data_IF_493843412289
#
_entry.id   IF_493843412289
#
_cell.length_a   1.000
_cell.length_b   1.000
_cell.length_c   1.000
_cell.angle_alpha   90.00
_cell.angle_beta   90.00
_cell.angle_gamma   90.00
#
_symmetry.space_group_name_H-M   'P 1'
#
loop_
_entity.id
_entity.type
_entity.pdbx_description
1 polymer ?
#
# COMPACT_ATOMS: atom_id res chain seq x y z
N UNK A 1 23.85 8.74 48.12
CA UNK A 1 24.16 9.96 47.10
C UNK A 1 25.19 8.84 45.70
N UNK A 2 26.17 8.84 46.04
CA UNK A 2 27.39 9.03 44.65
C UNK A 2 27.04 7.38 44.25
N UNK A 3 26.68 5.99 45.25
CA UNK A 3 26.39 4.98 44.16
C UNK A 3 25.15 4.60 43.82
N UNK A 4 24.09 5.70 44.20
CA UNK A 4 22.61 5.76 43.68
C UNK A 4 23.07 6.19 42.14
N UNK A 5 23.37 7.41 42.24
CA UNK A 5 24.08 7.96 41.38
C UNK A 5 24.72 6.96 39.60
N UNK A 6 25.46 6.24 40.50
CA UNK A 6 26.32 5.63 39.66
C UNK A 6 25.22 4.61 38.71
N UNK A 7 24.31 3.55 39.79
CA UNK A 7 23.41 2.81 39.52
C UNK A 7 22.37 3.53 37.87
N UNK A 8 22.29 4.89 39.16
CA UNK A 8 20.91 5.68 37.82
C UNK A 8 22.17 5.77 36.58
N UNK A 9 23.02 6.20 36.42
CA UNK A 9 23.36 6.29 35.35
C UNK A 9 24.03 4.98 34.22
N UNK A 10 24.00 4.17 35.09
CA UNK A 10 24.60 2.80 34.32
C UNK A 10 23.23 2.03 33.82
N UNK A 11 21.88 2.53 34.74
CA UNK A 11 20.60 2.00 33.71
C UNK A 11 20.32 2.74 32.89
N UNK A 12 20.87 4.21 32.98
CA UNK A 12 20.46 5.05 31.32
C UNK A 12 21.10 4.33 30.63
N UNK A 13 22.50 4.21 30.68
CA UNK A 13 23.04 3.76 29.37
C UNK A 13 22.61 2.73 28.86
N UNK A 14 22.11 1.52 29.61
CA UNK A 14 22.10 0.50 29.13
C UNK A 14 20.50 0.61 28.33
N UNK A 15 19.74 1.22 29.33
CA UNK A 15 18.52 1.58 28.27
C UNK A 15 18.51 1.88 26.92
N UNK A 16 19.57 3.24 26.88
CA UNK A 16 20.35 3.98 25.53
C UNK A 16 20.57 3.17 24.61
N UNK A 17 21.48 2.10 25.26
CA UNK A 17 22.05 1.38 24.39
C UNK A 17 21.34 0.10 23.74
N UNK A 18 20.41 -0.22 24.70
CA UNK A 18 18.96 -1.00 23.99
C UNK A 18 18.67 -0.41 23.36
N UNK A 19 18.03 0.53 23.28
CA UNK A 19 17.17 1.80 22.76
C UNK A 19 17.84 2.02 21.30
N UNK A 20 18.78 1.79 21.40
CA UNK A 20 20.36 1.97 19.90
C UNK A 20 19.63 0.67 19.54
N UNK A 21 20.15 -0.43 20.10
CA UNK A 21 20.40 -1.51 19.36
C UNK A 21 18.43 -1.80 18.76
N UNK A 22 17.70 -1.49 19.81
CA UNK A 22 16.38 -1.75 18.80
C UNK A 22 16.13 -0.47 17.57
N UNK A 23 16.58 0.40 17.87
CA UNK A 23 16.38 1.13 16.47
C UNK A 23 17.01 0.58 15.27
N UNK A 24 17.96 0.23 15.62
CA UNK A 24 19.30 -0.69 14.90
C UNK A 24 18.35 -1.63 13.84
N UNK A 25 18.35 -2.46 14.75
CA UNK A 25 17.82 -4.10 14.29
C UNK A 25 16.38 -3.81 13.35
N UNK A 26 15.38 -2.75 14.28
CA UNK A 26 14.45 -2.35 13.21
C UNK A 26 14.72 -1.68 11.94
N UNK A 27 15.70 -1.33 11.45
CA UNK A 27 15.71 -0.55 10.28
C UNK A 27 15.61 -1.37 9.11
N UNK A 28 16.70 -2.14 9.34
CA UNK A 28 16.56 -3.65 7.89
C UNK A 28 15.21 -4.05 8.04
N UNK A 29 14.28 -4.11 6.36
CA UNK A 29 12.95 -4.76 6.48
C UNK A 29 13.40 -6.13 6.05
N UNK A 30 14.46 -6.39 6.23
CA UNK A 30 14.77 -7.79 5.61
C UNK A 30 15.31 -8.95 6.95
N UNK A 31 16.16 -7.84 8.20
CA UNK A 31 16.74 -9.08 9.17
C UNK A 31 15.95 -10.04 9.70
N UNK A 32 14.79 -9.79 9.71
CA UNK A 32 13.64 -11.19 10.00
C UNK A 32 14.18 -12.63 9.50
N UNK A 33 14.74 -12.78 8.10
CA UNK A 33 15.19 -14.06 7.75
C UNK A 33 16.41 -14.40 7.90
N UNK A 34 17.41 -13.98 8.69
CA UNK A 34 18.68 -14.00 9.39
C UNK A 34 19.96 -14.24 8.28
N UNK A 35 20.21 -15.11 7.95
CA UNK A 35 21.48 -15.58 6.98
C UNK A 35 22.82 -14.65 6.75
N UNK A 36 23.25 -14.63 5.51
CA UNK A 36 24.36 -13.55 5.74
C UNK A 36 24.12 -12.97 4.38
N UNK A 37 24.27 -11.21 3.89
CA UNK A 37 24.21 -11.09 3.02
C UNK A 37 25.30 -10.24 1.99
N UNK A 38 25.53 -10.41 0.85
CA UNK A 38 26.57 -10.00 0.13
C UNK A 38 26.50 -8.78 -0.31
N UNK A 39 27.49 -8.21 -1.15
CA UNK A 39 26.55 -7.22 -2.20
C UNK A 39 26.69 -7.82 -3.41
N UNK A 40 25.45 -7.57 -4.25
CA UNK A 40 24.90 -7.91 -5.82
C UNK A 40 25.59 -7.92 -6.43
N UNK A 41 27.19 -7.76 -6.69
CA UNK A 41 28.37 -7.96 -7.79
C UNK A 41 28.80 -9.04 -7.01
N UNK A 42 29.04 -9.26 -5.97
CA UNK A 42 29.46 -10.91 -5.15
C UNK A 42 28.31 -11.87 -5.03
N UNK A 43 27.18 -12.12 -5.35
CA UNK A 43 26.14 -12.63 -5.73
C UNK A 43 26.17 -13.82 -6.78
N UNK A 44 26.35 -14.94 -6.51
CA UNK A 44 26.80 -16.16 -7.62
C UNK A 44 25.23 -17.07 -7.80
N UNK A 45 23.81 -16.19 -7.61
CA UNK A 45 23.47 -16.66 -8.21
C UNK A 45 22.90 -16.32 -9.20
N UNK A 46 21.24 -17.02 -9.83
CA UNK A 46 20.44 -16.28 -10.85
C UNK A 46 20.43 -14.55 -10.55
N UNK A 47 20.40 -13.74 -11.24
CA UNK A 47 19.82 -12.22 -11.36
C UNK A 47 18.67 -12.17 -10.53
N UNK A 48 18.62 -11.40 -9.74
CA UNK A 48 17.23 -11.09 -8.79
C UNK A 48 16.78 -9.42 -9.16
N UNK A 49 17.50 -9.00 -9.17
CA UNK A 49 17.69 -7.07 -9.82
C UNK A 49 16.88 -7.38 -11.32
N UNK A 50 16.60 -5.58 -11.44
CA UNK A 50 16.06 -5.51 -12.87
C UNK A 50 14.98 -6.24 -13.67
N UNK A 51 14.72 -6.76 -14.21
CA UNK A 51 13.35 -7.55 -15.34
C UNK A 51 13.46 -8.73 -15.15
N UNK A 52 12.41 -9.81 -14.98
CA UNK A 52 12.26 -10.96 -15.56
C UNK A 52 13.36 -11.55 -16.55
N UNK A 53 13.59 -12.80 -16.50
CA UNK A 53 14.45 -13.80 -17.60
C UNK A 53 13.76 -13.51 -18.68
N UNK A 54 12.36 -13.18 -19.45
CA UNK A 54 11.68 -12.97 -20.34
C UNK A 54 11.70 -11.78 -20.71
N UNK A 55 12.13 -10.46 -20.31
CA UNK A 55 12.64 -9.51 -20.65
C UNK A 55 13.74 -9.27 -21.06
N UNK A 56 14.84 -10.08 -20.59
CA UNK A 56 16.24 -9.83 -20.58
C UNK A 56 16.72 -9.56 -21.94
N UNK A 57 16.07 -9.97 -22.97
CA UNK A 57 16.53 -8.95 -24.75
C UNK A 57 15.52 -7.88 -24.88
N UNK A 58 14.76 -7.12 -23.93
CA UNK A 58 13.87 -6.22 -24.11
C UNK A 58 15.21 -5.19 -24.15
N UNK A 59 14.60 -4.06 -25.04
CA UNK A 59 15.07 -2.47 -25.00
C UNK A 59 14.95 -2.11 -23.61
N UNK A 60 16.12 -0.88 -23.32
CA UNK A 60 16.41 0.04 -22.31
C UNK A 60 14.82 0.53 -21.68
N UNK A 61 14.35 1.16 -23.05
CA UNK A 61 12.45 1.90 -22.68
C UNK A 61 11.74 0.77 -22.05
N UNK A 62 11.61 -0.10 -22.95
CA UNK A 62 10.38 -1.55 -22.25
C UNK A 62 10.74 -2.65 -21.04
N UNK A 63 11.90 -2.39 -20.96
CA UNK A 63 12.82 -2.88 -19.27
C UNK A 63 12.33 -1.58 -18.42
N UNK A 64 12.44 -0.26 -18.75
CA UNK A 64 12.08 1.13 -17.94
C UNK A 64 10.17 0.89 -17.50
N UNK A 65 9.68 0.32 -18.77
CA UNK A 65 7.87 0.26 -18.41
C UNK A 65 8.20 -0.56 -17.73
N UNK A 66 8.34 -1.62 -17.40
CA UNK A 66 7.51 -3.22 -16.80
C UNK A 66 8.40 -2.36 -15.44
N UNK A 67 9.94 -2.09 -15.00
CA UNK A 67 10.38 -1.98 -13.78
C UNK A 67 9.13 -0.65 -13.01
N UNK A 68 9.03 0.60 -13.89
CA UNK A 68 7.69 1.63 -13.96
C UNK A 68 6.76 1.41 -13.35
N UNK A 69 5.85 0.14 -13.87
CA UNK A 69 4.98 -0.81 -13.48
C UNK A 69 5.37 -0.84 -12.36
N UNK A 70 6.27 -2.19 -11.77
CA UNK A 70 6.85 -2.88 -10.50
C UNK A 70 6.97 -1.66 -9.69
N UNK A 71 7.85 -0.74 -9.65
CA UNK A 71 7.58 0.35 -8.51
C UNK A 71 6.52 1.19 -8.42
N UNK A 72 5.34 0.74 -9.00
CA UNK A 72 3.63 1.63 -8.94
C UNK A 72 4.27 3.19 -8.63
N UNK A 73 4.67 3.53 -9.88
CA UNK A 73 4.74 5.05 -9.96
C UNK A 73 4.15 5.87 -10.38
N UNK A 74 3.19 5.19 -11.07
CA UNK A 74 1.88 5.52 -11.82
C UNK A 74 0.84 6.03 -10.99
N UNK A 75 0.65 5.42 -9.65
CA UNK A 75 -0.35 5.79 -9.24
C UNK A 75 -0.35 6.76 -7.87
N UNK A 76 0.57 6.99 -7.43
CA UNK A 76 1.49 8.04 -6.58
C UNK A 76 1.02 9.54 -7.66
N UNK A 77 1.97 9.13 -9.13
CA UNK A 77 2.02 10.21 -9.83
C UNK A 77 0.49 10.93 -10.91
N UNK A 78 -0.43 10.23 -9.74
CA UNK A 78 -1.25 10.66 -10.92
C UNK A 78 -2.65 11.16 -10.03
N UNK A 79 -3.17 12.66 -10.52
CA UNK A 79 -4.10 13.07 -9.72
C UNK A 79 -5.38 12.55 -10.67
N UNK A 80 -6.72 12.36 -10.17
CA UNK A 80 -8.05 11.60 -10.27
C UNK A 80 -8.37 12.60 -11.62
N UNK A 81 -8.55 12.05 -12.43
CA UNK A 81 -9.15 12.99 -13.80
C UNK A 81 -7.58 13.75 -14.43
N UNK A 82 -6.25 13.34 -14.03
CA UNK A 82 -5.33 13.91 -14.17
C UNK A 82 -4.82 12.96 -15.57
N UNK A 83 -3.83 13.47 -15.94
CA UNK A 83 -2.77 12.59 -16.89
C UNK A 83 -1.96 11.93 -16.07
N UNK A 84 -1.30 10.79 -16.64
CA UNK A 84 -0.89 9.89 -16.14
C UNK A 84 0.94 10.48 -15.86
N UNK A 85 1.03 10.67 -14.72
CA UNK A 85 2.44 10.99 -14.32
C UNK A 85 2.63 12.43 -14.11
N UNK A 86 1.69 13.08 -14.34
CA UNK A 86 1.81 14.59 -14.52
C UNK A 86 1.96 15.13 -12.86
N UNK A 87 1.41 14.01 -11.68
CA UNK A 87 1.56 14.35 -10.72
C UNK A 87 0.24 15.09 -9.61
N UNK A 88 -0.12 15.99 -8.67
CA UNK A 88 -1.13 16.37 -8.27
C UNK A 88 -1.75 15.43 -7.01
N UNK A 89 -1.95 14.46 -7.23
CA UNK A 89 -2.03 13.38 -6.45
C UNK A 89 -2.16 14.34 -4.86
N UNK A 90 -2.95 13.88 -4.04
CA UNK A 90 -3.31 14.56 -2.58
C UNK A 90 -3.14 13.44 -1.55
N UNK A 91 -1.71 13.26 -1.10
CA UNK A 91 -1.44 12.36 0.26
C UNK A 91 -2.20 12.84 1.37
N UNK A 92 -3.20 13.35 1.97
CA UNK A 92 -3.58 13.60 3.63
C UNK A 92 -3.23 13.17 4.51
N UNK A 93 -2.43 13.67 5.26
CA UNK A 93 -1.68 12.79 7.02
C UNK A 93 -2.44 14.35 7.76
N UNK A 94 -2.49 13.33 9.14
CA UNK A 94 -3.05 14.27 10.04
C UNK A 94 -2.41 15.29 10.50
N UNK A 95 -1.32 15.38 9.65
CA UNK A 95 -0.48 17.12 10.21
C UNK A 95 -0.76 17.77 8.66
N UNK A 96 -1.57 17.62 8.03
CA UNK A 96 -1.67 18.27 6.65
C UNK A 96 -1.75 17.52 5.21
N UNK A 97 -1.12 18.13 3.68
CA UNK A 97 -1.60 17.65 2.78
C UNK A 97 -0.18 17.95 2.17
N UNK A 98 0.52 16.79 1.36
CA UNK A 98 1.70 16.56 0.67
C UNK A 98 0.72 16.38 -0.67
N UNK A 99 1.26 16.74 -2.11
CA UNK A 99 0.97 16.68 -3.38
C UNK A 99 2.18 16.09 -4.30
N UNK A 100 1.85 15.47 -4.78
CA UNK A 100 2.93 14.87 -5.57
C UNK A 100 3.86 15.27 -7.05
N UNK A 101 4.03 14.94 -7.40
CA UNK A 101 5.16 15.94 -8.34
C UNK A 101 5.22 15.40 -9.50
N UNK A 102 5.20 16.54 -10.51
CA UNK A 102 5.41 16.05 -12.11
C UNK A 102 6.43 14.73 -12.08
N UNK A 103 6.58 13.90 -13.04
CA UNK A 103 7.81 13.33 -13.44
C UNK A 103 7.68 13.10 -14.82
N UNK A 104 6.70 13.53 -15.62
CA UNK A 104 6.73 13.73 -17.14
C UNK A 104 8.03 14.38 -17.74
N UNK A 105 8.82 14.12 -18.46
CA UNK A 105 9.96 15.14 -19.50
C UNK A 105 9.99 16.65 -19.54
N UNK A 106 8.23 17.31 -19.60
CA UNK A 106 8.80 18.51 -19.45
C UNK A 106 9.42 19.15 -18.78
N UNK A 107 10.42 20.21 -18.99
CA UNK A 107 11.43 21.02 -19.07
C UNK A 107 11.31 21.95 -17.95
N UNK A 108 9.72 22.33 -17.59
CA UNK A 108 9.48 24.07 -16.81
C UNK A 108 9.10 23.25 -15.15
N UNK A 109 8.17 22.36 -15.42
CA UNK A 109 7.47 21.47 -14.50
C UNK A 109 7.79 20.02 -13.65
N UNK A 110 8.31 19.45 -14.59
CA UNK A 110 8.16 17.92 -14.76
C UNK A 110 9.91 17.68 -14.30
N UNK A 111 10.07 16.38 -14.71
CA UNK A 111 11.59 15.56 -14.74
C UNK A 111 12.71 16.06 -15.79
N UNK A 112 12.55 16.81 -16.75
CA UNK A 112 13.11 16.90 -18.51
C UNK A 112 14.39 17.42 -18.17
N UNK A 113 14.62 18.25 -16.89
CA UNK A 113 16.05 19.16 -17.02
C UNK A 113 17.14 18.02 -15.96
N UNK A 114 16.54 16.58 -15.50
CA UNK A 114 17.36 16.07 -13.85
C UNK A 114 18.15 15.44 -14.68
N UNK A 115 19.25 15.20 -14.78
CA UNK A 115 20.90 14.73 -14.83
C UNK A 115 20.39 13.33 -14.57
N UNK A 116 21.42 12.26 -14.45
CA UNK A 116 21.24 10.71 -13.99
C UNK A 116 21.51 11.15 -12.64
N UNK A 117 22.63 11.77 -11.91
CA UNK A 117 22.85 11.71 -10.71
C UNK A 117 21.85 12.34 -10.17
N UNK A 118 21.28 13.79 -10.34
CA UNK A 118 20.17 14.11 -9.97
C UNK A 118 18.67 13.12 -9.99
N UNK A 119 18.41 12.73 -10.73
CA UNK A 119 17.49 11.12 -10.23
C UNK A 119 18.20 10.17 -9.39
N UNK A 120 18.96 9.18 -9.43
CA UNK A 120 19.23 9.12 -8.55
C UNK A 120 19.32 8.96 -6.84
N UNK A 121 19.98 10.70 -7.04
CA UNK A 121 19.50 11.68 -5.47
C UNK A 121 18.58 11.84 -5.12
N UNK A 122 16.94 11.65 -6.17
CA UNK A 122 15.92 12.13 -5.64
C UNK A 122 15.38 10.49 -5.21
N UNK A 123 15.64 9.53 -6.23
CA UNK A 123 14.74 8.17 -5.66
C UNK A 123 15.55 7.68 -4.55
N UNK A 124 16.98 7.68 -4.35
CA UNK A 124 17.43 6.85 -3.59
C UNK A 124 17.91 7.84 -2.03
N UNK A 125 18.00 8.71 -1.76
CA UNK A 125 18.03 9.73 -1.16
C UNK A 125 17.11 10.72 -0.72
N UNK A 126 16.08 10.76 -1.12
CA UNK A 126 15.15 11.77 -1.27
C UNK A 126 15.54 13.35 -1.51
N UNK A 127 16.47 13.59 -2.49
CA UNK A 127 16.89 14.83 -3.02
C UNK A 127 16.44 15.51 -4.13
N UNK A 128 15.77 16.57 -4.44
CA UNK A 128 15.43 16.77 -5.31
C UNK A 128 16.55 17.45 -6.21
N UNK A 129 16.72 17.49 -7.61
CA UNK A 129 17.89 18.45 -8.47
C UNK A 129 17.86 19.92 -7.90
N UNK A 130 16.68 20.30 -6.90
CA UNK A 130 17.06 21.71 -6.64
C UNK A 130 18.13 21.69 -4.95
N UNK A 131 18.09 20.10 -4.57
CA UNK A 131 18.53 19.84 -3.07
C UNK A 131 17.58 19.84 -2.38
N UNK A 132 16.53 20.67 -2.68
CA UNK A 132 15.57 20.42 -1.46
C UNK A 132 14.93 18.88 -0.97
N UNK A 133 14.75 18.75 0.20
CA UNK A 133 14.54 17.42 1.04
C UNK A 133 13.08 16.91 0.43
N UNK A 134 12.54 16.10 -0.32
CA UNK A 134 11.50 15.25 -0.29
C UNK A 134 10.71 14.31 1.28
N UNK A 135 9.66 15.07 1.07
CA UNK A 135 9.32 14.15 2.44
C UNK A 135 8.86 12.76 1.98
N UNK A 136 9.03 11.85 3.17
CA UNK A 136 9.16 10.06 3.09
C UNK A 136 7.01 9.83 2.89
N UNK A 137 6.60 10.50 1.68
CA UNK A 137 5.58 9.91 1.20
C UNK A 137 6.09 9.13 0.06
N UNK A 138 7.06 10.18 -0.62
CA UNK A 138 7.66 9.54 -1.91
C UNK A 138 8.63 8.27 -0.86
N UNK A 139 8.51 7.08 -1.38
CA UNK A 139 9.64 6.11 -0.38
C UNK A 139 10.17 5.79 -0.94
N UNK A 140 10.95 6.93 -1.37
CA UNK A 140 12.87 6.63 -0.76
C UNK A 140 13.71 5.66 0.25
N UNK A 141 13.15 5.86 1.48
CA UNK A 141 13.69 5.59 2.37
C UNK A 141 13.48 3.10 1.93
N UNK A 142 12.56 3.18 0.80
CA UNK A 142 12.32 1.78 0.18
C UNK A 142 12.68 1.40 -1.18
N UNK A 143 12.87 2.62 -2.12
CA UNK A 143 13.58 2.85 -3.00
C UNK A 143 14.81 3.12 -3.20
N UNK A 144 15.86 3.34 -1.85
CA UNK A 144 16.92 3.13 -1.92
C UNK A 144 17.63 2.16 -2.16
N UNK A 145 17.23 0.49 -2.10
CA UNK A 145 17.40 -0.11 -2.55
C UNK A 145 17.46 -1.00 -4.10
N UNK A 146 16.63 -0.22 -4.69
CA UNK A 146 16.82 -0.38 -6.41
C UNK A 146 17.87 -0.51 -7.01
N UNK A 147 18.56 -1.08 -7.63
CA UNK A 147 19.43 -0.90 -8.27
C UNK A 147 19.80 0.45 -9.23
N UNK A 148 20.81 1.01 -9.45
CA UNK A 148 21.39 2.45 -9.93
C UNK A 148 20.92 2.30 -11.33
N UNK A 149 20.92 0.73 -12.06
CA UNK A 149 20.64 0.64 -13.74
C UNK A 149 19.31 0.60 -13.47
N UNK A 150 18.20 -0.18 -12.75
CA UNK A 150 16.99 0.08 -12.92
C UNK A 150 16.47 0.98 -12.43
N UNK A 151 16.57 2.04 -11.49
CA UNK A 151 16.14 3.44 -11.27
C UNK A 151 16.40 4.28 -12.63
N UNK A 152 17.96 4.04 -13.13
CA UNK A 152 18.14 4.95 -14.65
C UNK A 152 17.34 4.03 -16.25
N UNK A 153 16.85 2.93 -15.82
CA UNK A 153 15.83 2.16 -16.47
C UNK A 153 14.49 2.71 -16.41
N UNK A 154 13.55 3.21 -15.35
CA UNK A 154 12.50 3.55 -15.30
C UNK A 154 12.56 5.18 -15.85
N UNK A 155 13.91 6.02 -15.29
CA UNK A 155 14.47 7.19 -15.96
C UNK A 155 14.24 7.29 -17.65
N UNK A 156 14.39 6.23 -18.22
CA UNK A 156 14.48 6.17 -19.39
C UNK A 156 13.06 6.05 -20.52
N UNK A 157 12.64 5.10 -19.57
CA UNK A 157 10.84 5.16 -19.77
C UNK A 157 10.19 6.54 -19.40
N UNK A 158 10.23 6.95 -18.66
CA UNK A 158 9.65 8.15 -18.17
C UNK A 158 9.84 9.24 -19.02
N UNK A 159 11.09 9.41 -19.81
CA UNK A 159 11.50 10.37 -20.86
C UNK A 159 10.74 10.45 -22.08
N UNK A 160 10.48 8.89 -22.36
CA UNK A 160 9.51 8.77 -23.79
C UNK A 160 7.94 9.34 -23.45
N UNK A 161 7.49 9.26 -22.08
CA UNK A 161 5.96 10.18 -21.90
C UNK A 161 5.87 10.93 -22.79
N UNK A 162 4.60 11.78 -23.21
CA UNK A 162 4.57 13.06 -23.72
C UNK A 162 4.53 13.89 -22.44
N UNK A 163 5.50 14.92 -22.57
CA UNK A 163 5.64 15.98 -21.57
C UNK A 163 4.42 16.57 -21.70
N UNK A 164 3.78 16.92 -20.08
CA UNK A 164 2.64 17.34 -19.56
C UNK A 164 2.90 18.92 -18.66
N UNK A 165 2.62 20.00 -18.92
CA UNK A 165 3.29 21.16 -18.24
C UNK A 165 2.04 21.50 -16.77
N UNK A 166 2.65 20.61 -15.72
CA UNK A 166 1.80 20.47 -14.51
C UNK A 166 2.39 21.01 -13.11
N UNK A 167 2.54 22.09 -12.92
CA UNK A 167 3.11 22.91 -11.63
C UNK A 167 2.97 21.83 -10.35
N UNK A 168 4.35 21.59 -9.65
CA UNK A 168 3.84 20.99 -8.45
C UNK A 168 3.11 21.88 -7.68
N UNK A 169 2.09 21.52 -7.33
CA UNK A 169 1.40 22.33 -6.11
C UNK A 169 2.25 22.09 -4.58
N UNK A 170 1.70 23.17 -4.08
CA UNK A 170 2.73 23.44 -2.63
C UNK A 170 2.19 23.12 -1.08
N UNK A 171 3.00 21.76 -1.04
CA UNK A 171 2.25 20.87 0.56
C UNK A 171 1.98 22.04 1.50
N UNK A 172 1.10 21.59 1.90
CA UNK A 172 0.31 22.32 3.25
C UNK A 172 0.15 21.47 4.70
N UNK A 173 1.45 21.50 4.82
CA UNK A 173 1.98 20.79 6.68
C UNK A 173 2.12 21.83 7.09
N UNK A 174 1.28 21.69 8.73
CA UNK A 174 1.08 22.03 9.70
C UNK A 174 2.38 22.29 10.81
N UNK A 175 3.30 23.43 10.80
CA UNK A 175 4.41 23.44 11.69
C UNK A 175 4.37 22.28 12.99
N UNK A 176 5.53 21.39 13.11
CA UNK A 176 6.97 21.63 12.84
C UNK A 176 7.40 20.66 11.27
N UNK A 177 6.14 19.72 10.93
CA UNK A 177 6.22 18.95 9.89
C UNK A 177 6.32 19.99 8.56
N UNK A 178 6.38 21.16 8.40
CA UNK A 178 6.55 21.95 7.50
C UNK A 178 8.08 22.39 6.93
N UNK A 179 9.01 22.04 8.27
CA UNK A 179 10.03 22.50 7.90
C UNK A 179 11.38 21.27 7.46
N UNK A 180 11.52 21.72 6.45
CA UNK A 180 12.43 20.74 5.29
C UNK A 180 13.88 20.36 6.06
N UNK A 181 14.44 21.33 7.18
CA UNK A 181 15.38 20.79 7.83
C UNK A 181 15.95 19.27 8.81
N UNK A 182 14.44 19.56 8.98
CA UNK A 182 14.14 18.16 10.13
C UNK A 182 14.07 17.00 9.72
N UNK A 183 14.02 17.03 7.92
CA UNK A 183 13.85 15.70 7.37
C UNK A 183 15.60 15.25 7.02
N UNK A 184 16.50 16.29 6.97
CA UNK A 184 17.73 15.98 6.90
C UNK A 184 18.51 15.57 8.07
N UNK A 185 17.74 15.52 9.51
CA UNK A 185 17.58 14.46 10.48
C UNK A 185 16.93 13.05 10.25
N UNK A 186 16.06 12.69 9.44
CA UNK A 186 14.83 11.85 9.61
C UNK A 186 15.75 11.19 8.76
N UNK A 187 16.27 11.67 7.53
CA UNK A 187 16.98 10.76 6.35
C UNK A 187 18.56 9.68 7.01
N UNK A 188 19.15 10.66 7.44
CA UNK A 188 20.05 9.83 9.05
C UNK A 188 19.24 8.92 9.82
N UNK A 189 18.89 8.92 10.54
CA UNK A 189 18.17 8.03 11.16
C UNK A 189 16.82 6.68 10.57
N UNK A 190 16.48 6.95 9.15
CA UNK A 190 15.32 6.03 8.60
C UNK A 190 15.81 5.88 7.32
N UNK A 191 16.69 6.41 6.45
CA UNK A 191 17.03 6.12 4.95
C UNK A 191 18.72 5.39 5.21
N UNK A 192 18.77 4.28 4.88
CA UNK A 192 20.10 2.94 5.06
C UNK A 192 20.84 3.94 3.92
N UNK A 193 20.36 4.44 2.71
CA UNK A 193 21.02 5.03 1.37
C UNK A 193 21.75 3.81 1.00
N UNK A 194 21.23 2.57 0.91
CA UNK A 194 22.15 0.93 0.88
C UNK A 194 21.26 0.62 -0.21
N UNK A 195 22.03 -0.43 -1.20
CA UNK A 195 21.14 -0.55 -2.31
C UNK A 195 20.91 -2.52 -1.89
N UNK A 196 20.52 -3.37 -2.80
CA UNK A 196 19.79 -4.43 -2.05
C UNK A 196 21.00 -5.22 -2.22
N UNK A 197 20.79 -6.06 -0.76
CA UNK A 197 21.82 -7.03 -0.69
C UNK A 197 21.77 -8.79 -0.86
N UNK A 198 21.63 -9.20 -1.79
CA UNK A 198 20.78 -10.75 -1.59
C UNK A 198 21.37 -11.71 -0.85
N UNK A 199 20.62 -12.18 0.22
CA UNK A 199 20.73 -13.35 1.05
C UNK A 199 20.98 -14.49 0.62
N UNK A 200 22.46 -15.10 0.67
CA UNK A 200 23.24 -15.83 0.40
C UNK A 200 22.49 -17.42 1.17
N UNK A 201 21.68 -17.36 2.39
CA UNK A 201 20.87 -18.33 2.75
C UNK A 201 19.45 -18.72 2.24
N UNK A 202 19.23 -18.05 1.40
CA UNK A 202 17.93 -18.15 0.90
C UNK A 202 17.84 -18.11 -0.66
N UNK A 203 17.14 -18.50 -1.37
CA UNK A 203 16.70 -18.76 -2.95
C UNK A 203 16.69 -17.70 -3.86
N UNK A 204 16.86 -18.16 -5.15
CA UNK A 204 17.37 -16.26 -6.17
C UNK A 204 15.60 -16.02 -6.38
N UNK A 205 14.72 -16.93 -5.87
CA UNK A 205 12.87 -16.55 -6.15
C UNK A 205 12.80 -15.84 -4.86
N UNK A 206 13.45 -16.21 -3.95
CA UNK A 206 13.29 -15.28 -2.58
C UNK A 206 13.67 -13.78 -2.15
N UNK A 207 14.77 -14.13 -3.30
CA UNK A 207 15.84 -12.63 -3.26
C UNK A 207 14.99 -11.42 -3.96
N UNK A 208 14.51 -12.69 -5.33
CA UNK A 208 14.02 -11.68 -6.00
C UNK A 208 12.32 -11.28 -6.00
N UNK A 209 11.70 -11.81 -4.97
CA UNK A 209 10.50 -11.64 -4.15
C UNK A 209 10.88 -10.41 -3.06
N UNK A 210 12.20 -10.66 -2.32
CA UNK A 210 12.27 -9.51 -1.72
C UNK A 210 13.18 -7.93 -2.33
N UNK A 211 13.26 -8.24 -3.35
CA UNK A 211 13.80 -7.25 -4.27
C UNK A 211 12.32 -6.59 -5.06
N UNK A 212 11.44 -7.15 -5.28
CA UNK A 212 10.20 -6.22 -5.72
C UNK A 212 9.15 -6.01 -4.37
N UNK A 213 8.82 -6.70 -3.17
CA UNK A 213 8.22 -6.27 -2.06
C UNK A 213 8.69 -5.09 -1.41
N UNK A 214 10.16 -4.71 -1.10
CA UNK A 214 11.08 -4.39 -0.34
C UNK A 214 11.23 -2.22 -1.76
N UNK A 215 12.09 -2.97 -2.27
CA UNK A 215 12.84 -2.44 -3.24
C UNK A 215 11.91 -1.75 -4.45
N UNK A 216 11.04 -2.40 -4.96
CA UNK A 216 10.55 -1.59 -6.30
C UNK A 216 8.90 -1.41 -5.51
N UNK A 217 7.96 -2.36 -4.95
CA UNK A 217 6.71 -2.34 -4.68
C UNK A 217 6.23 -1.48 -3.34
N UNK A 218 7.16 -1.68 -2.50
CA UNK A 218 7.26 -0.89 -1.44
C UNK A 218 6.08 -1.42 -0.19
N UNK A 219 5.89 -2.44 -0.08
CA UNK A 219 4.89 -3.22 0.13
C UNK A 219 4.79 -3.00 1.57
N UNK A 220 5.27 -2.77 2.54
CA UNK A 220 5.61 -2.33 3.91
C UNK A 220 5.46 -0.42 4.08
N UNK A 221 5.01 0.35 2.83
CA UNK A 221 5.11 1.52 2.96
C UNK A 221 3.60 1.64 3.35
N UNK A 222 2.60 0.74 2.97
CA UNK A 222 1.29 0.78 3.34
C UNK A 222 0.94 -0.31 4.27
N UNK A 223 1.72 -1.94 4.32
CA UNK A 223 1.31 -2.64 5.61
C UNK A 223 1.94 -3.03 6.81
N UNK A 224 3.10 -1.78 6.76
CA UNK A 224 3.77 -1.86 8.15
C UNK A 224 3.66 -1.06 9.13
N UNK A 225 3.03 -0.83 9.92
CA UNK A 225 3.19 -0.11 11.12
C UNK A 225 4.14 1.31 10.86
N UNK A 226 3.65 2.25 11.55
CA UNK A 226 4.32 3.55 11.55
C UNK A 226 4.89 3.90 13.13
N UNK A 227 6.40 4.31 13.81
CA UNK A 227 6.54 4.64 14.39
C UNK A 227 6.16 5.99 15.03
N UNK A 228 6.82 6.78 16.02
CA UNK A 228 6.20 8.29 16.53
C UNK A 228 6.83 8.93 15.34
N UNK A 229 8.24 8.71 14.88
CA UNK A 229 8.64 9.37 13.68
C UNK A 229 8.05 9.09 12.45
N UNK A 230 7.18 8.66 12.28
CA UNK A 230 6.24 8.17 10.84
C UNK A 230 6.96 7.34 9.81
N UNK A 231 8.34 7.09 10.33
CA UNK A 231 8.93 5.44 9.98
C UNK A 231 8.57 4.59 10.01
N UNK A 232 8.91 3.56 8.87
CA UNK A 232 8.33 1.90 8.94
C UNK A 232 8.89 1.88 10.36
N UNK A 233 8.10 0.69 10.90
CA UNK A 233 8.76 0.02 11.98
C UNK A 233 8.55 -1.07 11.61
N UNK A 234 9.82 -2.00 11.65
CA UNK A 234 9.77 -3.49 11.01
C UNK A 234 9.70 -4.28 12.23
N UNK A 235 9.61 -3.85 13.17
CA UNK A 235 9.05 -5.01 14.19
C UNK A 235 7.93 -5.48 13.93
N UNK A 236 7.03 -4.58 13.62
CA UNK A 236 5.68 -4.92 13.13
C UNK A 236 5.44 -5.51 11.79
N UNK A 237 6.35 -5.56 10.83
CA UNK A 237 6.40 -6.28 9.70
C UNK A 237 5.36 -6.33 8.87
N UNK A 238 4.57 -5.98 7.69
CA UNK A 238 3.46 -6.48 6.85
C UNK A 238 2.31 -6.79 8.14
N UNK A 239 2.74 -5.93 9.37
CA UNK A 239 1.29 -6.62 10.40
C UNK A 239 -0.07 -5.58 9.98
N UNK A 240 -0.35 -5.07 9.27
CA UNK A 240 -1.00 -4.69 8.80
C UNK A 240 -1.49 -2.56 9.17
N UNK A 241 -2.20 -1.64 9.00
CA UNK A 241 -1.86 -0.46 9.65
C UNK A 241 -3.22 0.60 9.27
N UNK A 242 -3.35 1.50 9.62
CA UNK A 242 -4.49 2.10 9.06
C UNK A 242 -3.89 3.40 8.69
N UNK A 243 -3.67 3.55 7.19
CA UNK A 243 -3.18 4.64 6.21
C UNK A 243 -4.09 5.33 5.30
N UNK A 244 -4.00 6.77 5.26
CA UNK A 244 -4.84 7.48 4.71
C UNK A 244 -6.67 6.94 4.36
N UNK A 245 -6.81 6.89 5.41
CA UNK A 245 -8.41 6.44 5.90
C UNK A 245 -8.09 5.43 5.31
N UNK A 246 -7.64 4.06 5.01
CA UNK A 246 -8.14 2.88 4.57
C UNK A 246 -7.17 1.85 5.61
N UNK A 247 -7.57 1.14 6.22
CA UNK A 247 -6.83 -0.17 7.01
C UNK A 247 -5.94 -0.81 5.92
N UNK A 248 -4.75 -1.05 5.15
CA UNK A 248 -3.88 -2.56 4.58
C UNK A 248 -3.95 -3.07 5.80
N UNK A 249 -4.32 -4.33 5.34
CA UNK A 249 -4.34 -5.72 6.38
C UNK A 249 -2.75 -6.50 6.53
N UNK A 250 -3.25 -7.11 7.13
CA UNK A 250 -2.02 -8.32 7.39
C UNK A 250 -1.76 -8.84 6.76
N UNK A 251 -0.13 -8.74 6.14
CA UNK A 251 -0.22 -9.70 5.02
C UNK A 251 1.02 -10.45 5.20
N UNK A 252 1.54 -11.05 6.80
CA UNK A 252 1.73 -11.92 7.11
C UNK A 252 1.98 -13.79 7.19
N UNK A 253 2.75 -14.05 7.71
CA UNK A 253 1.86 -15.83 7.41
C UNK A 253 0.95 -16.41 8.64
N UNK A 254 0.23 -15.09 9.07
CA UNK A 254 -0.50 -15.27 10.04
C UNK A 254 -2.00 -16.26 9.42
N UNK A 255 -2.74 -17.35 10.43
CA UNK A 255 -3.69 -18.08 9.85
C UNK A 255 -5.38 -17.38 10.19
N UNK A 256 -5.54 -16.35 10.51
CA UNK A 256 -6.47 -15.96 10.85
C UNK A 256 -6.92 -14.64 9.97
N UNK A 257 -6.06 -13.51 10.06
CA UNK A 257 -5.86 -12.47 9.75
C UNK A 257 -4.81 -12.02 8.32
N UNK A 258 -3.80 -13.04 8.17
CA UNK A 258 -2.42 -12.53 7.30
C UNK A 258 -3.10 -13.39 6.54
N UNK A 259 -2.06 -14.23 5.21
CA UNK A 259 -1.91 -14.75 4.16
C UNK A 259 -2.08 -16.30 4.48
N UNK A 260 -1.51 -16.92 5.79
CA UNK A 260 -1.12 -18.14 6.18
C UNK A 260 -1.93 -19.13 5.55
N UNK A 261 -3.72 -18.97 5.25
CA UNK A 261 -4.73 -19.91 5.40
C UNK A 261 -4.64 -19.60 3.57
N UNK A 262 -4.49 -19.06 3.07
CA UNK A 262 -4.31 -18.53 1.41
C UNK A 262 -4.07 -19.84 0.59
N UNK A 263 -4.09 -20.26 -0.48
CA UNK A 263 -3.37 -21.22 -1.38
C UNK A 263 -2.01 -20.17 -2.13
N UNK A 264 -1.24 -20.33 -2.89
CA UNK A 264 -0.06 -20.13 -3.45
C UNK A 264 -0.70 -19.30 -4.57
N UNK A 265 -1.61 -20.47 -5.34
CA UNK A 265 -3.16 -20.03 -6.52
C UNK A 265 -4.11 -18.39 -6.68
N UNK A 266 -4.33 -18.45 -4.88
CA UNK A 266 -5.27 -17.48 -4.37
C UNK A 266 -3.98 -16.11 -4.14
N UNK A 267 -2.79 -16.36 -4.07
CA UNK A 267 -1.99 -15.57 -3.34
C UNK A 267 -1.67 -14.71 -5.08
N UNK A 268 -1.27 -15.69 -5.59
CA UNK A 268 -0.47 -15.00 -7.44
C UNK A 268 -1.64 -14.34 -8.33
N UNK A 269 -3.14 -15.14 -7.80
CA UNK A 269 -4.27 -14.53 -8.77
C UNK A 269 -4.75 -13.41 -8.23
N UNK A 270 -4.74 -12.95 -6.67
CA UNK A 270 -4.80 -12.11 -6.07
C UNK A 270 -3.59 -10.63 -6.78
N UNK A 271 -2.11 -10.80 -6.33
CA UNK A 271 -1.46 -10.01 -7.10
C UNK A 271 -1.42 -9.60 -8.39
N UNK A 272 -1.83 -10.69 -9.53
CA UNK A 272 -1.89 -10.91 -10.89
C UNK A 272 -3.28 -9.85 -11.25
N UNK A 273 -4.45 -10.05 -9.95
CA UNK A 273 -5.75 -9.58 -10.75
C UNK A 273 -6.63 -8.59 -9.94
N UNK A 274 -5.95 -8.81 -8.56
CA UNK A 274 -6.05 -7.88 -7.36
C UNK A 274 -7.30 -8.46 -6.74
N UNK A 275 -7.75 -10.18 -6.85
CA UNK A 275 -8.59 -10.69 -6.68
C UNK A 275 -8.30 -12.29 -6.48
N UNK A 276 -8.90 -12.80 -5.59
CA UNK A 276 -9.03 -14.30 -5.03
C UNK A 276 -10.09 -14.94 -4.52
N UNK A 277 -10.44 -15.73 -5.40
CA UNK A 277 -11.73 -16.61 -5.33
C UNK A 277 -11.63 -17.39 -3.38
N UNK A 278 -13.14 -16.68 -3.09
CA UNK A 278 -13.28 -17.07 -1.20
C UNK A 278 -12.21 -15.68 -0.24
N UNK A 279 -11.44 -15.02 -0.69
CA UNK A 279 -10.65 -14.13 -0.31
C UNK A 279 -11.22 -12.56 -0.87
N UNK A 280 -11.73 -12.38 -2.08
CA UNK A 280 -12.22 -11.04 -2.37
C UNK A 280 -11.59 -9.98 -3.55
N UNK A 281 -12.26 -9.27 -3.67
CA UNK A 281 -11.64 -7.96 -4.91
C UNK A 281 -10.74 -7.21 -3.92
N UNK A 282 -9.53 -6.28 -4.34
CA UNK A 282 -8.80 -5.60 -3.94
C UNK A 282 -10.21 -3.95 -4.35
N UNK A 283 -10.21 -2.91 -3.40
CA UNK A 283 -10.70 -1.58 -3.43
C UNK A 283 -9.77 -0.57 -3.02
N UNK A 284 -9.95 0.43 -3.50
CA UNK A 284 -9.01 2.12 -2.86
C UNK A 284 -7.92 1.97 -3.34
N UNK A 285 -7.21 2.02 -2.40
CA UNK A 285 -5.45 2.27 -2.68
C UNK A 285 -4.92 0.81 -2.99
N UNK A 286 -5.53 -0.51 -2.61
CA UNK A 286 -5.12 -1.78 -2.80
C UNK A 286 -5.67 -2.26 -4.74
N UNK A 287 -6.32 -1.86 -5.03
CA UNK A 287 -6.83 -1.69 -5.96
C UNK A 287 -6.22 -1.10 -7.26
N UNK A 288 -5.49 0.42 -6.82
CA UNK A 288 -4.70 0.75 -7.53
C UNK A 288 -3.56 0.34 -7.62
N UNK A 289 -3.17 -0.17 -6.63
CA UNK A 289 -1.67 -0.84 -6.87
C UNK A 289 -1.61 -2.04 -7.52
N UNK A 290 -2.95 -2.93 -8.34
CA UNK A 290 -3.48 -4.01 -8.36
C UNK A 290 -3.55 -3.80 -9.94
N UNK A 291 -4.16 -2.69 -10.59
CA UNK A 291 -4.82 -1.76 -11.53
C UNK A 291 -3.38 -1.23 -12.50
N UNK A 292 -2.61 -0.64 -11.44
CA UNK A 292 -1.64 0.13 -12.35
C UNK A 292 0.17 -0.03 -11.88
N UNK A 293 0.17 -1.41 -10.80
CA UNK A 293 1.22 -1.92 -10.65
C UNK A 293 1.26 -3.81 -10.93
N UNK A 294 0.89 -4.46 -10.08
CA UNK A 294 1.13 -5.83 -9.51
C UNK A 294 0.44 -6.23 -10.87
N UNK A 295 -0.77 -6.10 -11.69
CA UNK A 295 -1.18 -6.61 -13.00
C UNK A 295 -0.60 -6.92 -14.25
N UNK A 296 0.62 -6.19 -14.17
CA UNK A 296 1.72 -5.68 -15.30
C UNK A 296 3.03 -6.94 -14.88
N UNK A 297 3.26 -7.30 -13.91
CA UNK A 297 4.54 -7.99 -13.45
C UNK A 297 3.83 -9.31 -14.26
N UNK A 298 5.13 -9.94 -14.62
CA UNK A 298 5.22 -11.63 -15.29
C UNK A 298 4.72 -12.85 -14.36
N UNK A 299 4.19 -13.20 -14.30
CA UNK A 299 4.12 -14.79 -13.13
C UNK A 299 5.16 -15.24 -12.31
N UNK A 300 6.09 -15.38 -12.96
CA UNK A 300 7.84 -15.57 -12.12
C UNK A 300 7.54 -14.57 -10.96
N UNK A 301 7.54 -13.50 -11.48
CA UNK A 301 7.67 -12.23 -10.13
C UNK A 301 6.67 -12.18 -9.07
N UNK A 302 5.40 -12.42 -9.90
CA UNK A 302 4.05 -12.85 -8.66
C UNK A 302 4.36 -14.19 -7.67
N UNK A 303 4.99 -15.33 -8.57
CA UNK A 303 5.54 -16.54 -7.58
C UNK A 303 6.33 -15.97 -6.69
N UNK A 304 7.58 -15.15 -6.94
CA UNK A 304 8.74 -14.50 -6.15
C UNK A 304 7.96 -13.64 -5.21
N UNK A 305 7.18 -12.71 -5.28
CA UNK A 305 6.58 -12.00 -4.49
C UNK A 305 5.80 -13.44 -3.43
N UNK A 306 5.00 -14.31 -3.61
CA UNK A 306 4.27 -15.29 -3.10
C UNK A 306 5.49 -15.59 -2.25
N UNK A 307 6.87 -16.07 -2.28
CA UNK A 307 7.60 -16.75 -1.98
C UNK A 307 8.34 -16.05 -0.78
N UNK A 308 8.71 -15.18 -1.42
CA UNK A 308 9.02 -13.55 -0.01
C UNK A 308 7.80 -13.44 0.94
N UNK A 309 6.39 -13.39 0.91
CA UNK A 309 5.98 -12.83 1.60
C UNK A 309 5.09 -14.20 2.05
N UNK A 310 5.25 -15.54 1.81
CA UNK A 310 5.00 -16.66 2.78
C UNK A 310 6.58 -16.63 4.11
N UNK A 311 7.39 -16.11 4.11
CA UNK A 311 8.65 -16.66 5.01
C UNK A 311 8.33 -15.05 5.95
N UNK A 312 7.47 -14.73 5.75
CA UNK A 312 7.21 -13.02 6.84
C UNK A 312 6.63 -13.72 7.85
N UNK A 313 7.22 -13.92 9.26
CA UNK A 313 6.85 -14.28 10.79
C UNK A 313 5.38 -14.11 10.90
N UNK A 314 4.50 -14.86 11.32
CA UNK A 314 3.06 -13.88 11.42
C UNK A 314 2.97 -13.11 12.67
N UNK A 315 2.55 -12.28 12.33
CA UNK A 315 2.08 -11.02 13.41
C UNK A 315 -0.07 -11.57 13.36
N UNK A 316 -0.23 -11.71 15.01
CA UNK A 316 -1.13 -12.01 15.42
C UNK A 316 -2.39 -11.05 14.99
N UNK A 317 -3.39 -10.54 15.04
CA UNK A 317 -4.15 -9.74 14.88
C UNK A 317 -5.38 -9.48 15.97
N UNK A 318 -5.87 -8.39 16.24
CA UNK A 318 -7.07 -8.64 16.99
C UNK A 318 -8.73 -8.74 15.43
N UNK A 319 -8.52 -8.77 14.34
CA UNK A 319 -9.25 -9.34 12.95
C UNK A 319 -9.75 -10.53 13.48
N UNK A 320 -10.90 -11.19 13.12
CA UNK A 320 -11.33 -12.50 13.23
C UNK A 320 -10.85 -13.03 12.38
N UNK A 321 -11.09 -14.46 11.66
CA UNK A 321 -11.14 -15.09 10.47
C UNK A 321 -12.59 -14.92 9.64
N UNK A 322 -12.21 -14.67 8.41
CA UNK A 322 -13.15 -14.47 7.62
C UNK A 322 -14.27 -15.72 7.31
N UNK A 323 -15.14 -15.49 7.35
CA UNK A 323 -16.83 -16.01 7.26
C UNK A 323 -16.68 -16.64 5.67
N UNK A 324 -16.51 -17.67 5.07
CA UNK A 324 -16.65 -17.54 3.04
C UNK A 324 -17.92 -18.25 3.29
N UNK A 325 -18.48 -18.77 4.18
CA UNK A 325 -19.86 -19.68 3.86
C UNK A 325 -21.26 -18.21 3.14
N UNK A 326 -21.79 -18.52 2.31
CA UNK A 326 -23.08 -18.04 2.06
C UNK A 326 -23.99 -17.66 3.23
N UNK A 327 -24.62 -16.49 3.82
CA UNK A 327 -25.37 -16.15 4.42
C UNK A 327 -27.00 -17.01 3.76
N UNK A 328 -28.05 -16.83 4.48
CA UNK A 328 -29.16 -17.80 4.11
C UNK A 328 -30.04 -16.35 2.88
N UNK A 329 -30.73 -17.03 2.41
CA UNK A 329 -31.21 -16.50 0.92
C UNK A 329 -32.00 -15.58 1.76
N UNK A 330 -32.62 -16.01 2.67
CA UNK A 330 -34.09 -15.14 2.86
C UNK A 330 -33.26 -13.72 3.98
N UNK A 331 -33.33 -12.79 3.82
CA UNK A 331 -32.95 -11.44 4.54
C UNK A 331 -33.44 -11.25 6.26
N UNK A 332 -34.46 -12.53 5.98
CA UNK A 332 -35.20 -12.23 7.51
C UNK A 332 -34.83 -13.37 8.52
N UNK A 333 -33.79 -14.17 8.27
CA UNK A 333 -32.80 -15.42 8.51
C UNK A 333 -30.98 -14.88 9.03
N UNK A 334 -31.05 -15.62 10.00
CA UNK A 334 -29.43 -15.64 9.84
C UNK A 334 -29.57 -13.97 11.18
N UNK A 335 -28.12 -13.71 11.41
CA UNK A 335 -27.69 -12.94 12.62
C UNK A 335 -28.47 -11.71 12.56
N UNK A 336 -28.73 -11.00 10.95
CA UNK A 336 -28.93 -9.66 11.33
C UNK A 336 -30.52 -9.29 10.85
N UNK A 337 -31.27 -10.67 11.49
CA UNK A 337 -32.72 -10.32 10.91
C UNK A 337 -33.46 -8.86 11.81
N UNK A 338 -33.12 -8.75 12.46
CA UNK A 338 -33.79 -8.10 13.45
C UNK A 338 -32.78 -7.09 14.25
N UNK A 339 -31.62 -6.64 13.59
CA UNK A 339 -30.28 -6.25 14.03
C UNK A 339 -30.46 -4.68 13.44
N UNK A 340 -30.76 -4.47 11.95
CA UNK A 340 -30.34 -2.94 11.62
C UNK A 340 -31.60 -3.01 9.95
N UNK A 341 -32.29 -2.34 10.46
CA UNK A 341 -33.82 -2.37 9.58
C UNK A 341 -33.37 -1.04 8.89
N UNK A 342 -32.16 0.05 9.01
CA UNK A 342 -31.94 0.94 7.96
C UNK A 342 -31.21 0.39 6.96
N UNK A 343 -29.94 -0.03 7.63
CA UNK A 343 -28.68 -0.92 6.82
C UNK A 343 -29.35 -1.95 5.48
N UNK A 344 -30.53 -2.59 6.71
CA UNK A 344 -31.31 -3.64 5.38
C UNK A 344 -31.57 -2.94 4.39
N UNK A 345 -32.36 -1.83 4.82
CA UNK A 345 -33.13 -1.19 3.47
C UNK A 345 -32.60 -0.91 2.52
N UNK A 346 -31.21 -0.17 3.11
CA UNK A 346 -30.20 0.68 2.06
C UNK A 346 -29.76 -0.90 1.48
N UNK A 347 -29.37 -1.82 2.04
CA UNK A 347 -29.17 -3.17 0.88
C UNK A 347 -30.03 -3.22 -0.15
N UNK A 348 -31.14 -3.39 0.26
CA UNK A 348 -32.30 -4.08 -0.33
C UNK A 348 -32.39 -3.52 -1.42
N UNK A 349 -32.08 -1.65 -1.56
CA UNK A 349 -32.59 -1.10 -2.55
C UNK A 349 -31.21 -0.60 -3.64
N UNK A 350 -30.25 -0.48 -2.80
CA UNK A 350 -29.09 0.13 -3.57
C UNK A 350 -28.04 -1.52 -3.67
N UNK A 351 -27.59 -2.55 -3.37
CA UNK A 351 -26.81 -3.42 -3.13
C UNK A 351 -27.22 -4.92 -3.56
N UNK A 352 -28.13 -5.18 -3.04
CA UNK A 352 -28.43 -6.72 -3.34
C UNK A 352 -28.32 -7.50 -4.65
N UNK A 353 -29.27 -5.97 -5.77
CA UNK A 353 -28.72 -6.65 -6.74
C UNK A 353 -27.68 -7.15 -7.69
N UNK A 354 -26.64 -6.91 -7.29
CA UNK A 354 -25.39 -6.91 -7.23
C UNK A 354 -24.35 -7.68 -6.10
N UNK A 355 -25.09 -7.68 -4.77
CA UNK A 355 -24.11 -8.36 -3.94
C UNK A 355 -25.22 -9.89 -3.75
N UNK A 356 -26.02 -10.27 -3.99
CA UNK A 356 -27.25 -11.10 -3.37
C UNK A 356 -27.33 -10.75 -1.68
N UNK A 357 -28.44 -11.42 -1.40
CA UNK A 357 -28.93 -11.87 -0.47
C UNK A 357 -27.65 -13.00 0.69
N UNK A 358 -27.75 -13.45 -0.01
CA UNK A 358 -26.37 -14.60 0.31
C UNK A 358 -24.85 -13.72 0.47
N UNK A 359 -24.66 -12.82 -0.40
CA UNK A 359 -23.13 -12.45 -0.06
C UNK A 359 -22.57 -13.10 -1.32
N UNK A 360 -23.37 -13.69 -2.06
CA UNK A 360 -22.05 -14.56 -2.97
C UNK A 360 -22.91 -13.74 -4.44
N UNK A 361 -21.86 -13.21 -5.23
CA UNK A 361 -23.04 -12.86 -6.69
C UNK A 361 -23.06 -13.65 -7.65
N UNK A 362 -24.01 -13.04 -8.07
CA UNK A 362 -24.00 -14.30 -9.71
C UNK A 362 -23.86 -13.01 -10.92
N UNK A 363 -22.73 -11.63 -10.15
CA UNK A 363 -22.64 -11.15 -11.51
C UNK A 363 -21.29 -11.23 -11.69
N UNK A 364 -20.47 -11.05 -10.77
CA UNK A 364 -19.32 -11.22 -11.05
C UNK A 364 -18.38 -11.44 -9.64
N UNK A 365 -17.17 -12.28 -9.29
CA UNK A 365 -16.59 -12.69 -8.24
C UNK A 365 -16.21 -11.35 -7.30
N UNK A 366 -15.85 -10.86 -7.85
CA UNK A 366 -15.41 -9.10 -7.25
C UNK A 366 -16.43 -8.66 -6.35
N UNK A 367 -17.65 -8.70 -6.77
CA UNK A 367 -19.11 -8.61 -6.19
C UNK A 367 -19.54 -9.57 -5.06
N UNK A 368 -18.85 -10.73 -4.79
CA UNK A 368 -19.21 -11.46 -3.33
C UNK A 368 -18.34 -11.01 -2.22
N UNK A 369 -19.11 -10.73 -1.15
CA UNK A 369 -19.04 -10.44 -0.01
C UNK A 369 -18.28 -11.02 1.16
N UNK A 370 -18.74 -12.19 0.83
CA UNK A 370 -18.52 -13.59 1.74
C UNK A 370 -16.85 -14.04 1.72
N UNK A 371 -16.03 -13.65 2.20
CA UNK A 371 -14.34 -14.10 2.39
C UNK A 371 -14.14 -12.85 2.29
N UNK A 372 -14.73 -11.48 1.90
CA UNK A 372 -13.71 -10.34 1.84
C UNK A 372 -13.69 -9.87 3.17
N UNK A 373 -11.72 -9.91 2.91
CA UNK A 373 -11.38 -8.99 4.72
C UNK A 373 -12.00 -8.02 5.29
N UNK A 374 -12.52 -7.16 4.12
CA UNK A 374 -13.17 -5.57 4.57
C UNK A 374 -14.81 -5.92 5.45
N UNK A 375 -15.25 -6.96 4.65
CA UNK A 375 -16.68 -7.18 5.22
C UNK A 375 -16.59 -8.10 6.61
N UNK A 376 -15.05 -8.35 6.80
CA UNK A 376 -15.00 -9.55 7.94
C UNK A 376 -14.31 -8.28 9.35
N UNK A 377 -13.74 -7.10 9.18
CA UNK A 377 -13.37 -6.14 10.06
C UNK A 377 -14.26 -5.26 10.85
N UNK A 378 -14.52 -5.68 12.25
CA UNK A 378 -15.31 -5.41 12.93
C UNK A 378 -16.04 -3.72 12.94
N UNK A 379 -14.18 -2.74 12.41
CA UNK A 379 -14.80 -1.59 12.09
C UNK A 379 -15.48 -1.08 11.18
N UNK A 380 -15.58 -2.16 10.13
CA UNK A 380 -16.58 -1.46 8.47
C UNK A 380 -15.71 -0.29 7.70
N UNK A 381 -14.12 0.40 8.28
CA UNK A 381 -13.92 0.78 7.94
C UNK A 381 -13.76 1.00 6.59
N UNK A 382 -12.99 -0.49 5.92
CA UNK A 382 -13.05 -0.09 4.35
C UNK A 382 -13.96 -0.53 3.91
N UNK A 383 -15.32 -1.00 4.40
CA UNK A 383 -16.64 -1.33 3.47
C UNK A 383 -16.99 0.18 3.61
N UNK A 384 -17.49 1.30 4.58
CA UNK A 384 -17.89 2.69 4.74
C UNK A 384 -16.92 3.10 3.62
N UNK A 385 -15.31 3.42 3.34
CA UNK A 385 -14.87 4.08 2.58
C UNK A 385 -15.15 3.50 1.01
N UNK A 386 -15.26 1.79 0.72
CA UNK A 386 -15.79 1.43 -0.34
C UNK A 386 -17.14 1.77 -0.72
N UNK A 387 -18.11 2.37 0.27
CA UNK A 387 -19.57 2.41 -0.37
C UNK A 387 -18.96 4.15 -0.44
N UNK A 388 -18.60 4.53 0.72
CA UNK A 388 -17.99 6.26 -0.01
C UNK A 388 -17.98 6.34 -1.28
N UNK A 389 -16.51 6.20 -1.68
CA UNK A 389 -15.82 6.42 -3.07
C UNK A 389 -16.30 5.24 -3.96
N UNK A 390 -16.87 4.10 -4.35
CA UNK A 390 -17.32 3.23 -4.93
C UNK A 390 -15.87 2.64 -5.35
N UNK A 391 -16.09 1.09 -6.68
CA UNK A 391 -15.08 0.83 -7.07
C UNK A 391 -15.16 1.22 -8.27
N UNK A 392 -13.79 1.08 -9.49
CA UNK A 392 -14.03 1.80 -10.75
C UNK A 392 -12.34 0.75 -10.95
N UNK A 393 -12.13 -0.42 -11.54
CA UNK A 393 -11.14 -1.11 -11.61
C UNK A 393 -11.05 -1.18 -12.99
N UNK A 394 -10.06 -1.33 -13.64
CA UNK A 394 -9.37 -2.26 -15.24
C UNK A 394 -8.86 -3.36 -14.50
N UNK A 395 -9.39 -4.57 -14.83
CA UNK A 395 -9.17 -5.95 -14.93
C UNK A 395 -8.73 -6.45 -16.52
N UNK A 396 -8.15 -7.63 -16.77
CA UNK A 396 -8.28 -8.33 -18.12
C UNK A 396 -9.15 -8.47 -18.56
N UNK A 397 -10.62 -9.12 -17.63
CA UNK A 397 -11.54 -9.14 -18.56
C UNK A 397 -12.60 -8.46 -18.28
N UNK A 398 -12.09 -7.22 -18.20
CA UNK A 398 -13.03 -6.04 -18.28
C UNK A 398 -13.01 -4.74 -17.14
N UNK A 399 -14.04 -4.38 -17.31
CA UNK A 399 -14.22 -2.45 -16.00
C UNK A 399 -15.19 -3.82 -15.14
N UNK A 400 -14.71 -3.41 -13.91
CA UNK A 400 -15.34 -3.79 -12.38
C UNK A 400 -16.00 -1.90 -11.95
N UNK A 401 -17.20 -2.64 -11.95
CA UNK A 401 -17.88 -0.98 -11.33
C UNK A 401 -18.90 -1.23 -10.50
N UNK A 402 -18.75 -0.32 -9.04
CA UNK A 402 -19.39 -0.39 -8.16
C UNK A 402 -19.57 1.33 -7.90
N UNK A 403 -20.76 1.84 -8.09
CA UNK A 403 -21.27 3.35 -8.19
C UNK A 403 -20.59 3.79 -6.50
N UNK A 404 -20.41 4.91 -6.58
CA UNK A 404 -20.12 6.07 -5.60
C UNK A 404 -21.25 6.35 -4.62
N UNK A 405 -21.43 5.73 -3.29
CA UNK A 405 -22.62 6.11 -2.70
C UNK A 405 -22.70 7.55 -1.80
N UNK A 406 -20.87 7.82 -1.57
CA UNK A 406 -21.08 9.19 -1.07
C UNK A 406 -21.99 10.18 -1.00
N UNK A 407 -22.40 10.94 -2.17
CA UNK A 407 -22.88 11.62 -2.73
C UNK A 407 -24.61 12.13 -2.25
N UNK A 408 -24.94 10.32 -2.42
CA UNK A 408 -26.22 9.94 -2.26
C UNK A 408 -26.96 9.58 -0.92
N UNK A 409 -25.86 8.94 -0.21
CA UNK A 409 -26.70 9.05 1.05
C UNK A 409 -26.02 9.62 2.40
N UNK A 410 -26.92 9.76 3.30
CA UNK A 410 -25.87 10.31 5.04
C UNK A 410 -24.90 9.61 5.51
N UNK A 411 -24.36 9.91 6.33
CA UNK A 411 -23.21 9.86 7.02
C UNK A 411 -23.69 8.34 7.76
N UNK A 412 -25.01 8.34 8.21
CA UNK A 412 -25.87 7.54 9.44
C UNK A 412 -26.47 6.25 8.18
N UNK A 413 -26.76 6.99 7.09
CA UNK A 413 -26.92 5.75 6.21
C UNK A 413 -25.69 4.74 5.59
N UNK A 414 -24.35 5.21 5.45
CA UNK A 414 -23.40 4.76 5.05
C UNK A 414 -22.89 3.83 6.37
N UNK A 415 -23.44 4.69 7.57
CA UNK A 415 -22.73 3.65 8.55
C UNK A 415 -23.87 2.77 9.00
N UNK A 416 -24.74 2.70 9.08
CA UNK A 416 -25.79 1.72 8.76
C UNK A 416 -26.00 0.53 8.12
N UNK A 417 -25.36 0.88 6.68
CA UNK A 417 -25.27 -0.17 5.58
C UNK A 417 -23.64 -1.24 5.60
N UNK A 418 -23.12 -0.22 5.95
CA UNK A 418 -21.58 -0.86 6.57
C UNK A 418 -21.69 -1.82 8.12
N UNK A 419 -22.44 -1.41 9.11
CA UNK A 419 -22.95 -2.27 9.89
C UNK A 419 -24.15 -3.55 9.80
N UNK A 420 -24.50 -3.11 8.65
CA UNK A 420 -25.41 -4.71 8.32
C UNK A 420 -24.64 -5.41 7.63
N UNK A 421 -24.18 -4.80 6.46
CA UNK A 421 -22.94 -5.53 5.74
C UNK A 421 -21.77 -6.80 6.50
N UNK A 422 -21.57 -6.31 7.74
CA UNK A 422 -20.61 -6.60 8.56
C UNK A 422 -21.18 -7.90 9.35
N UNK A 423 -22.59 -7.59 9.97
CA UNK A 423 -22.85 -7.91 10.63
C UNK A 423 -23.87 -9.68 9.70
N UNK A 424 -23.86 -9.40 8.44
CA UNK A 424 -24.52 -10.24 7.59
C UNK A 424 -23.65 -11.37 6.96
N UNK A 425 -22.84 -10.68 6.70
CA UNK A 425 -21.88 -11.34 6.02
C UNK A 425 -20.33 -11.40 6.11
N UNK A 426 -20.02 -10.75 7.55
CA UNK A 426 -18.71 -10.91 8.13
C UNK A 426 -18.90 -11.82 9.53
N UNK A 427 -17.68 -12.26 10.43
CA UNK A 427 -17.72 -13.08 11.93
C UNK A 427 -18.35 -12.27 12.60
N UNK A 428 -18.61 -10.55 12.51
CA UNK A 428 -18.84 -10.11 13.78
C UNK A 428 -19.39 -8.48 12.88
N UNK A 429 -20.78 -8.25 13.33
CA UNK A 429 -21.03 -7.04 12.81
C UNK A 429 -20.36 -5.60 13.83
N UNK A 430 -20.07 -4.85 13.15
CA UNK A 430 -19.77 -3.63 13.48
C UNK A 430 -20.78 -2.31 14.28
N UNK A 431 -20.42 -1.38 14.89
CA UNK A 431 -21.15 -0.32 15.42
C UNK A 431 -20.33 1.52 14.93
N UNK A 432 -20.26 1.01 13.59
CA UNK A 432 -19.95 2.33 13.35
C UNK A 432 -20.97 3.34 13.13
N UNK A 433 -20.94 4.50 13.60
CA UNK A 433 -21.48 6.06 13.71
C UNK A 433 -21.45 6.30 12.45
N UNK A 434 -22.49 8.00 12.43
CA UNK A 434 -22.49 8.97 10.98
C UNK A 434 -20.76 9.55 11.27
N UNK A 435 -20.78 9.97 12.71
CA UNK A 435 -19.72 10.84 13.05
C UNK A 435 -18.15 9.64 12.93
N UNK A 436 -18.27 8.61 12.76
CA UNK A 436 -17.09 7.92 12.37
C UNK A 436 -16.55 8.10 10.88
N UNK A 437 -18.06 7.86 9.69
CA UNK A 437 -18.16 7.79 8.41
C UNK A 437 -17.86 9.60 8.15
N UNK A 438 -18.51 10.35 8.71
CA UNK A 438 -17.85 12.24 8.51
C UNK A 438 -16.54 11.94 8.25
N UNK A 439 -16.07 11.49 9.34
CA UNK A 439 -14.47 11.97 9.58
C UNK A 439 -13.31 11.21 8.42
N UNK A 440 -14.35 9.34 7.89
CA UNK A 440 -13.89 9.04 6.97
C UNK A 440 -13.90 10.29 5.41
N UNK A 441 -14.68 10.21 5.35
CA UNK A 441 -15.35 11.36 4.26
C UNK A 441 -14.33 12.74 4.67
N UNK A 442 -13.75 13.30 5.72
CA UNK A 442 -12.95 14.06 5.73
C UNK A 442 -11.21 13.80 4.82
N UNK A 443 -11.26 12.27 5.36
CA UNK A 443 -9.77 11.89 4.67
C UNK A 443 -9.75 11.66 3.45
N UNK A 444 -11.29 11.29 2.80
CA UNK A 444 -11.13 11.12 1.65
C UNK A 444 -11.83 11.74 0.62
N UNK A 445 -12.89 12.83 0.87
CA UNK A 445 -13.05 14.01 0.23
C UNK A 445 -11.88 15.37 -0.30
N UNK A 446 -10.96 14.84 0.27
CA UNK A 446 -9.30 15.82 -0.08
C UNK A 446 -8.50 14.95 -0.99
N UNK A 447 -9.06 13.12 -1.73
CA UNK A 447 -8.44 12.80 -2.31
C UNK A 447 -9.86 13.17 -3.76
N UNK A 448 -11.04 13.59 -3.69
CA UNK A 448 -11.75 14.12 -4.64
C UNK A 448 -12.10 15.52 -5.06
N UNK A 449 -11.89 16.16 -4.32
CA UNK A 449 -12.60 17.88 -4.16
C UNK A 449 -11.34 18.49 -5.30
N UNK A 450 -10.72 18.13 -5.37
CA UNK A 450 -9.37 18.61 -6.23
C UNK A 450 -8.47 18.49 -7.21
N UNK A 451 -9.84 17.55 -8.22
CA UNK A 451 -9.40 18.10 -9.62
C UNK A 451 -9.89 19.80 -10.16
N UNK A 452 -9.42 20.44 -11.12
CA UNK A 452 -9.46 21.41 -11.20
C UNK A 452 -10.73 21.78 -12.03
N UNK A 453 -11.97 22.15 -11.35
CA UNK A 453 -13.27 22.38 -12.56
C UNK A 453 -12.50 23.04 -13.55
N UNK A 454 -12.78 22.23 -14.78
CA UNK A 454 -12.38 22.67 -16.14
C UNK A 454 -13.44 24.32 -16.51
#
# INVERSE_FOLDING_TARGET
>A
MKKIIGIVVAVIVVVALGFAGWLYLGRDPMSFAGGSTVALADYHGADVTGVPAQLASADLVKRGEYLTHAADCQACHTAPGGAPFAGGFAFNMPFGTIYSTNITPDKQTGIGKYTDTQFLAAVHKGIRADGAKLYPAMPYSSYTYMTDADALAIKAYLFTLAPVNAPARQNQLSWPFSQRSLLALWNVMFNPDERFRPNTSESPQWNRGAYLAEAMGHCGDCHTPRNLAFALDNHGKFAGTLTAGWRAYNITGDNVSGLGDWSDEDLTSYLSTGHANGHGGAAGPMGEAADDSLSYLVPDDTRALATYLRSIPAHASDLPRTVTTAAPASYREGVAADANSRGEKIFAGACASCHDWTGVSPVTGFATLTGVRAVNDPSATNVAQTVINGVNRKTTDGRIFMPAFGAGYSDDDIAAVANYVTARFGAKGADLTGKDVSALRQQAAQQSKEAPNG
#
